data_IF_355274623505
#
_entry.id   IF_355274623505
#
_cell.length_a   1.000
_cell.length_b   1.000
_cell.length_c   1.000
_cell.angle_alpha   90.00
_cell.angle_beta   90.00
_cell.angle_gamma   90.00
#
_symmetry.space_group_name_H-M   'P 1'
#
loop_
_entity.id
_entity.type
_entity.pdbx_description
1 polymer ?
#
# COMPACT_ATOMS: atom_id res chain seq x y z
N UNK A 1 5.93 -9.42 -30.86
CA UNK A 1 7.29 -8.99 -31.49
C UNK A 1 8.37 -8.21 -30.92
N UNK A 2 7.76 -7.32 -30.27
CA UNK A 2 8.67 -6.45 -28.89
C UNK A 2 9.85 -7.30 -28.51
N UNK A 3 9.17 -8.34 -27.56
CA UNK A 3 9.87 -9.70 -26.84
C UNK A 3 11.16 -10.22 -27.79
N UNK A 4 10.67 -10.95 -28.69
CA UNK A 4 11.56 -11.37 -29.52
C UNK A 4 13.24 -10.52 -30.33
N UNK A 5 12.86 -9.18 -30.24
CA UNK A 5 14.08 -8.51 -29.88
C UNK A 5 14.49 -7.60 -28.87
N UNK A 6 13.63 -7.48 -27.67
CA UNK A 6 13.56 -6.99 -26.26
C UNK A 6 14.78 -8.29 -25.33
N UNK A 7 14.34 -9.81 -25.98
CA UNK A 7 15.56 -10.50 -25.61
C UNK A 7 16.67 -10.82 -26.00
N UNK A 8 17.07 -9.81 -27.22
CA UNK A 8 18.19 -9.78 -27.45
C UNK A 8 18.83 -8.99 -26.59
N UNK A 9 18.40 -8.32 -26.00
CA UNK A 9 19.94 -7.15 -25.58
C UNK A 9 20.33 -7.84 -24.68
N UNK A 10 21.82 -7.39 -24.59
CA UNK A 10 23.00 -7.72 -23.86
C UNK A 10 22.89 -8.20 -22.39
N UNK A 11 21.96 -7.23 -21.91
CA UNK A 11 22.06 -7.05 -20.48
C UNK A 11 21.02 -8.03 -20.00
N UNK A 12 20.19 -8.64 -21.25
CA UNK A 12 19.40 -9.94 -20.88
C UNK A 12 20.30 -11.01 -20.49
N UNK A 13 20.69 -11.47 -21.81
CA UNK A 13 22.12 -12.58 -21.79
C UNK A 13 23.24 -12.07 -20.49
N UNK A 14 23.69 -11.16 -19.71
CA UNK A 14 24.21 -11.18 -18.41
C UNK A 14 23.67 -11.71 -17.58
N UNK A 15 22.56 -11.63 -17.24
CA UNK A 15 21.04 -12.87 -16.45
C UNK A 15 21.23 -13.89 -16.68
N UNK A 16 21.87 -14.13 -17.12
CA UNK A 16 21.23 -15.88 -17.34
C UNK A 16 20.05 -16.47 -16.94
N UNK A 17 19.20 -16.03 -17.83
CA UNK A 17 17.85 -16.47 -17.90
C UNK A 17 17.85 -17.87 -18.07
N UNK A 18 16.79 -18.66 -17.24
CA UNK A 18 16.55 -20.33 -17.54
C UNK A 18 15.88 -20.45 -18.78
N UNK A 19 17.24 -21.02 -19.78
CA UNK A 19 16.07 -21.14 -20.95
C UNK A 19 15.47 -21.91 -20.74
N UNK A 20 13.99 -21.50 -21.03
CA UNK A 20 12.70 -22.11 -21.18
C UNK A 20 12.38 -22.76 -22.24
N UNK A 21 13.03 -24.17 -22.29
CA UNK A 21 12.90 -25.25 -22.98
C UNK A 21 11.66 -25.55 -23.49
N UNK A 22 10.60 -24.77 -23.32
CA UNK A 22 9.10 -25.62 -23.02
C UNK A 22 8.56 -23.89 -23.63
N UNK A 23 8.99 -22.57 -24.00
CA UNK A 23 8.07 -21.50 -24.67
C UNK A 23 7.99 -20.63 -23.80
N UNK A 24 8.37 -19.20 -23.80
CA UNK A 24 7.49 -17.98 -23.56
C UNK A 24 8.17 -18.15 -21.74
N UNK A 25 8.60 -17.16 -21.64
CA UNK A 25 8.41 -16.90 -20.00
C UNK A 25 6.94 -16.19 -19.66
N UNK A 26 6.58 -16.41 -18.00
CA UNK A 26 4.92 -15.67 -18.26
C UNK A 26 4.73 -14.29 -18.37
N UNK A 27 3.92 -13.63 -19.16
CA UNK A 27 3.62 -12.28 -19.57
C UNK A 27 4.01 -11.08 -18.35
N UNK A 28 4.02 -11.76 -17.19
CA UNK A 28 3.94 -10.90 -16.10
C UNK A 28 5.91 -10.89 -15.85
N UNK A 29 6.27 -11.87 -15.78
CA UNK A 29 8.10 -11.64 -15.99
C UNK A 29 8.69 -11.09 -17.51
N UNK A 30 7.81 -11.14 -18.58
CA UNK A 30 8.43 -10.69 -19.69
C UNK A 30 7.90 -9.67 -19.26
N UNK A 31 6.94 -8.68 -19.20
CA UNK A 31 6.78 -7.39 -18.67
C UNK A 31 7.75 -6.75 -17.71
N UNK A 32 8.41 -7.30 -16.82
CA UNK A 32 8.96 -7.05 -15.44
C UNK A 32 10.52 -7.11 -16.14
N UNK A 33 11.21 -8.14 -16.59
CA UNK A 33 11.99 -7.61 -17.69
C UNK A 33 12.08 -6.59 -18.10
N UNK A 34 10.92 -5.69 -19.38
CA UNK A 34 10.92 -4.94 -19.97
C UNK A 34 11.15 -3.63 -19.23
N UNK A 35 10.29 -3.72 -18.14
CA UNK A 35 10.35 -2.93 -17.53
C UNK A 35 12.08 -2.34 -16.79
N UNK A 36 12.79 -3.61 -16.31
CA UNK A 36 14.22 -3.26 -15.61
C UNK A 36 15.07 -3.35 -16.86
N UNK A 37 15.03 -3.80 -17.89
CA UNK A 37 15.62 -3.18 -19.06
C UNK A 37 15.46 -1.95 -19.67
N UNK A 38 14.68 -1.33 -19.79
CA UNK A 38 14.25 -0.06 -19.98
C UNK A 38 15.33 0.91 -18.58
N UNK A 39 14.78 0.06 -17.61
CA UNK A 39 15.55 1.10 -16.44
C UNK A 39 17.39 0.92 -16.88
N UNK A 40 17.53 0.38 -17.23
CA UNK A 40 18.59 -0.37 -17.02
C UNK A 40 19.53 0.22 -18.63
N UNK A 41 19.44 0.60 -19.73
CA UNK A 41 19.90 0.48 -20.46
C UNK A 41 20.39 2.33 -20.61
N UNK A 42 21.54 1.81 -20.94
CA UNK A 42 22.31 3.05 -21.25
C UNK A 42 22.20 4.45 -22.19
N UNK A 43 22.40 5.76 -20.97
CA UNK A 43 21.90 7.06 -21.75
C UNK A 43 22.20 7.47 -22.99
N UNK A 44 23.43 6.43 -23.55
CA UNK A 44 24.28 7.36 -24.04
C UNK A 44 24.10 7.38 -25.75
N UNK A 45 22.92 7.74 -26.26
CA UNK A 45 22.66 8.16 -27.53
C UNK A 45 22.09 9.14 -27.86
N UNK A 46 21.95 10.11 -27.07
CA UNK A 46 20.79 10.89 -27.37
C UNK A 46 21.24 12.27 -26.13
N UNK A 47 22.31 13.20 -26.47
CA UNK A 47 22.25 14.67 -26.46
C UNK A 47 21.11 15.24 -26.00
N UNK A 48 19.98 15.44 -25.75
CA UNK A 48 19.27 16.06 -25.30
C UNK A 48 18.26 16.28 -23.91
N UNK A 49 18.59 17.11 -23.49
CA UNK A 49 18.65 17.49 -22.08
C UNK A 49 16.89 18.13 -21.52
N UNK A 50 16.16 17.24 -22.19
CA UNK A 50 14.31 17.05 -22.23
C UNK A 50 13.75 16.00 -21.36
N UNK A 51 14.56 15.35 -20.96
CA UNK A 51 14.10 13.69 -20.71
C UNK A 51 13.64 12.81 -20.08
N UNK A 52 14.12 13.69 -18.20
CA UNK A 52 13.77 12.86 -16.92
C UNK A 52 12.69 12.76 -16.82
N UNK A 53 11.80 13.78 -16.84
CA UNK A 53 10.14 13.04 -17.00
C UNK A 53 9.28 12.47 -17.74
N UNK A 54 9.86 12.07 -18.95
CA UNK A 54 9.24 11.32 -19.78
C UNK A 54 9.68 9.57 -19.38
N UNK A 55 10.86 9.64 -19.24
CA UNK A 55 11.83 8.48 -19.14
C UNK A 55 11.00 8.02 -17.36
N UNK A 56 10.67 8.69 -16.44
CA UNK A 56 10.50 8.29 -15.33
C UNK A 56 8.77 8.03 -15.62
N UNK A 57 8.35 8.81 -16.68
CA UNK A 57 6.16 8.20 -17.37
C UNK A 57 6.31 6.95 -17.84
N UNK A 58 7.92 6.87 -19.09
CA UNK A 58 7.75 5.48 -19.56
C UNK A 58 7.85 4.20 -18.37
N UNK A 59 8.74 4.48 -17.59
CA UNK A 59 9.06 3.46 -16.34
C UNK A 59 7.68 3.53 -15.24
N UNK A 60 6.67 4.42 -15.01
CA UNK A 60 5.84 4.23 -14.66
C UNK A 60 4.98 3.66 -15.33
N UNK A 61 4.55 3.98 -16.47
CA UNK A 61 3.65 3.17 -17.46
C UNK A 61 3.91 1.85 -17.27
N UNK A 62 5.52 1.65 -17.57
CA UNK A 62 5.74 -0.17 -17.62
C UNK A 62 5.62 -0.68 -16.47
N UNK A 63 6.02 -0.14 -15.23
CA UNK A 63 5.62 -0.22 -14.02
C UNK A 63 4.02 -0.69 -13.72
N UNK A 64 2.93 0.32 -13.77
CA UNK A 64 1.71 0.59 -14.17
C UNK A 64 1.01 -0.56 -15.46
N UNK A 65 1.76 -0.93 -16.10
CA UNK A 65 1.45 -2.24 -17.09
C UNK A 65 1.68 -3.75 -16.12
N UNK A 66 2.67 -3.47 -15.75
CA UNK A 66 3.09 -4.88 -14.71
C UNK A 66 2.32 -4.97 -13.87
N UNK A 67 1.85 -3.99 -13.12
CA UNK A 67 0.96 -3.38 -11.99
C UNK A 67 -0.67 -4.24 -12.76
N UNK A 68 -0.49 -4.07 -13.30
CA UNK A 68 -1.93 -4.16 -14.79
C UNK A 68 -2.61 -5.64 -14.77
N UNK A 69 -0.94 -6.46 -15.55
CA UNK A 69 -0.51 -7.42 -15.52
C UNK A 69 -0.98 -8.05 -14.48
N UNK A 70 -0.32 -8.09 -13.41
CA UNK A 70 -0.16 -8.58 -12.30
C UNK A 70 -1.08 -8.90 -11.43
N UNK A 71 -2.34 -7.67 -11.59
CA UNK A 71 -3.65 -8.27 -11.10
C UNK A 71 -4.88 -8.33 -12.23
N UNK A 72 -4.61 -8.59 -13.50
CA UNK A 72 -5.23 -9.50 -14.16
C UNK A 72 -4.92 -10.85 -14.48
N UNK A 73 -3.74 -11.02 -14.80
CA UNK A 73 -2.81 -12.69 -14.72
C UNK A 73 -3.22 -12.91 -13.06
N UNK A 74 -4.94 -13.85 -13.08
CA UNK A 74 -5.09 -14.47 -12.07
C UNK A 74 -4.41 -14.77 -10.62
N UNK A 75 -5.08 -14.60 -9.64
CA UNK A 75 -4.84 -14.72 -8.71
C UNK A 75 -3.69 -16.17 -7.74
N UNK A 76 -3.63 -16.67 -8.61
CA UNK A 76 -3.31 -18.34 -8.72
C UNK A 76 -1.65 -18.28 -8.85
N UNK A 77 -0.65 -17.47 -9.52
CA UNK A 77 -0.18 -18.10 -10.22
C UNK A 77 1.46 -17.10 -9.81
N UNK A 78 0.93 -16.08 -9.00
CA UNK A 78 1.44 -14.83 -8.63
C UNK A 78 1.70 -15.25 -7.13
N UNK A 79 2.72 -16.02 -6.79
CA UNK A 79 2.13 -16.85 -5.47
C UNK A 79 2.96 -16.25 -4.62
N UNK A 80 4.25 -15.21 -4.87
CA UNK A 80 4.40 -14.55 -4.01
C UNK A 80 5.34 -13.25 -4.65
N UNK A 81 4.79 -12.36 -4.24
CA UNK A 81 5.70 -10.84 -3.77
C UNK A 81 7.11 -11.10 -3.69
N UNK A 82 7.10 -12.22 -2.95
CA UNK A 82 8.80 -12.24 -2.21
C UNK A 82 9.54 -12.89 -3.05
N UNK A 83 8.62 -13.11 -4.39
CA UNK A 83 9.70 -13.95 -5.18
C UNK A 83 9.98 -12.80 -6.57
N UNK A 84 9.60 -11.38 -6.81
CA UNK A 84 9.37 -10.33 -6.92
C UNK A 84 10.58 -9.72 -6.36
N UNK A 85 10.27 -9.59 -5.02
CA UNK A 85 11.67 -8.84 -4.34
C UNK A 85 12.85 -9.71 -4.06
N UNK A 86 12.51 -11.29 -3.99
CA UNK A 86 13.93 -12.28 -3.87
C UNK A 86 14.23 -11.91 -5.39
N UNK A 87 14.18 -11.65 -6.64
CA UNK A 87 14.41 -11.60 -7.81
C UNK A 87 14.64 -10.02 -8.01
N UNK A 88 14.17 -9.05 -7.19
CA UNK A 88 15.21 -7.55 -7.10
C UNK A 88 16.49 -7.79 -6.12
N UNK A 89 16.25 -8.73 -5.46
CA UNK A 89 17.61 -9.28 -4.51
C UNK A 89 18.65 -10.18 -5.46
N UNK A 90 18.34 -11.18 -5.88
CA UNK A 90 18.63 -11.90 -6.95
C UNK A 90 19.49 -11.34 -8.11
N UNK A 91 18.78 -10.04 -8.68
CA UNK A 91 19.44 -9.31 -9.37
C UNK A 91 20.96 -8.82 -9.22
N UNK A 92 22.00 -9.58 -9.45
CA UNK A 92 23.41 -9.64 -8.76
C UNK A 92 24.05 -8.40 -10.07
N UNK A 93 23.96 -7.35 -9.44
CA UNK A 93 24.34 -5.96 -9.67
C UNK A 93 25.88 -6.02 -10.33
N UNK A 94 26.04 -5.81 -11.79
CA UNK A 94 27.61 -6.58 -11.77
C UNK A 94 28.09 -5.31 -10.36
N UNK A 95 29.25 -6.47 -9.46
CA UNK A 95 30.12 -5.30 -8.79
C UNK A 95 30.74 -4.69 -9.55
N UNK A 96 30.42 -3.39 -9.91
CA UNK A 96 30.61 -2.15 -10.51
C UNK A 96 32.01 -1.43 -9.54
N UNK A 97 33.38 -1.50 -10.39
CA UNK A 97 34.39 -1.07 -9.82
C UNK A 97 34.11 0.15 -9.13
N UNK A 98 35.18 0.34 -8.58
CA UNK A 98 35.35 1.34 -6.87
C UNK A 98 34.61 3.56 -7.33
N UNK A 99 34.64 3.06 -8.82
CA UNK A 99 33.74 4.74 -9.06
C UNK A 99 32.55 4.70 -9.20
N UNK A 100 31.83 3.58 -10.06
CA UNK A 100 30.20 3.24 -10.38
C UNK A 100 29.13 3.29 -9.57
N UNK A 101 29.43 2.99 -7.89
CA UNK A 101 28.93 2.35 -6.92
C UNK A 101 27.55 3.62 -6.87
N UNK A 102 27.54 4.80 -6.40
CA UNK A 102 26.65 5.26 -6.01
C UNK A 102 25.58 5.63 -6.94
N UNK A 103 25.47 5.96 -8.01
CA UNK A 103 24.72 6.16 -9.43
C UNK A 103 23.57 4.45 -9.24
N UNK A 104 24.41 3.66 -9.40
CA UNK A 104 23.82 2.11 -9.42
C UNK A 104 23.04 1.51 -7.76
N UNK A 105 23.56 2.35 -6.79
CA UNK A 105 23.06 2.10 -5.35
C UNK A 105 21.65 3.04 -5.29
N UNK A 106 21.47 3.95 -6.34
CA UNK A 106 20.25 4.80 -6.03
C UNK A 106 19.14 4.42 -7.19
N UNK A 107 19.29 3.65 -8.49
CA UNK A 107 18.60 2.96 -9.05
C UNK A 107 18.03 1.74 -8.87
N UNK A 108 18.78 1.22 -8.45
CA UNK A 108 18.25 -0.19 -7.05
C UNK A 108 17.36 0.45 -6.00
N UNK A 109 17.88 1.13 -5.07
CA UNK A 109 16.63 1.72 -4.20
C UNK A 109 15.47 2.12 -4.92
N UNK A 110 15.64 3.22 -5.79
CA UNK A 110 14.55 3.51 -6.40
C UNK A 110 13.33 2.14 -6.85
N UNK A 111 14.02 1.28 -7.46
CA UNK A 111 13.38 -0.51 -8.00
C UNK A 111 12.57 -1.01 -6.92
N UNK A 112 13.68 -0.57 -5.74
CA UNK A 112 13.29 -1.26 -4.43
C UNK A 112 12.12 -0.63 -3.71
N UNK A 113 12.04 0.66 -3.75
CA UNK A 113 10.98 1.36 -3.12
C UNK A 113 9.38 1.24 -3.81
N UNK A 114 9.75 1.54 -5.51
CA UNK A 114 8.76 1.03 -6.61
C UNK A 114 8.17 -0.22 -6.07
N UNK A 115 9.10 -1.29 -6.23
CA UNK A 115 8.31 -2.61 -6.04
C UNK A 115 7.74 -2.53 -4.33
N UNK A 116 7.94 -2.21 -3.38
CA UNK A 116 7.75 -2.02 -2.22
C UNK A 116 6.15 -1.25 -2.39
N UNK A 117 6.38 -0.13 -3.01
CA UNK A 117 4.74 0.40 -3.02
C UNK A 117 4.00 -0.48 -4.08
N UNK A 118 3.90 -0.66 -4.63
CA UNK A 118 3.05 -2.04 -5.59
C UNK A 118 2.85 -2.95 -4.44
N UNK A 119 3.59 -3.42 -3.78
CA UNK A 119 3.50 -4.55 -2.87
C UNK A 119 2.36 -3.84 -1.89
N UNK A 120 2.51 -3.18 -0.98
CA UNK A 120 1.74 -2.34 -0.23
C UNK A 120 0.43 -2.23 -0.60
N UNK A 121 0.43 -1.04 -1.57
CA UNK A 121 -1.09 -1.02 -2.85
C UNK A 121 -1.90 -2.21 -2.53
N UNK A 122 -1.41 -3.07 -3.50
CA UNK A 122 -1.83 -4.67 -4.02
C UNK A 122 -2.40 -5.12 -2.54
N UNK A 123 -1.38 -5.38 -1.18
CA UNK A 123 -2.05 -5.78 -0.53
C UNK A 123 -3.18 -5.14 0.55
N UNK A 124 -3.08 -3.46 0.21
CA UNK A 124 -4.15 -2.43 0.49
C UNK A 124 -5.49 -2.78 -0.23
N UNK A 125 -5.56 -2.62 -1.23
CA UNK A 125 -6.90 -3.53 -2.53
C UNK A 125 -7.32 -4.64 -1.93
N UNK A 126 -6.43 -5.77 -1.22
CA UNK A 126 -6.88 -6.94 -1.35
C UNK A 126 -7.23 -7.22 0.04
N UNK A 127 -7.10 -6.41 0.98
CA UNK A 127 -7.23 -6.82 2.63
C UNK A 127 -6.32 -7.70 2.75
N UNK A 128 -4.93 -8.05 1.92
CA UNK A 128 -4.27 -8.92 2.66
C UNK A 128 -3.02 -8.71 3.61
N UNK A 129 -2.01 -9.32 3.51
CA UNK A 129 -0.96 -9.07 3.83
C UNK A 129 0.03 -8.62 3.26
N UNK A 130 1.24 -7.06 3.77
CA UNK A 130 1.85 -7.21 2.98
C UNK A 130 3.18 -7.82 3.75
N UNK A 131 3.85 -8.62 2.34
CA UNK A 131 4.81 -9.66 2.25
C UNK A 131 6.67 -9.53 2.87
N UNK A 132 6.08 -8.24 2.84
CA UNK A 132 7.79 -7.60 3.09
C UNK A 132 7.60 -6.31 4.33
N UNK A 133 8.31 -7.04 5.55
CA UNK A 133 8.75 -6.40 6.69
C UNK A 133 9.23 -4.96 6.16
N UNK A 134 9.25 -3.55 6.65
CA UNK A 134 9.93 -2.64 6.70
C UNK A 134 11.17 -2.59 7.24
N UNK A 135 11.55 -3.60 8.15
CA UNK A 135 12.89 -3.76 8.34
C UNK A 135 14.04 -4.65 7.18
N UNK A 136 13.10 -5.08 6.31
CA UNK A 136 14.11 -6.14 5.45
C UNK A 136 14.42 -4.87 4.17
N UNK A 137 13.96 -3.53 3.94
CA UNK A 137 13.65 -2.99 3.11
C UNK A 137 15.56 -2.15 3.34
N UNK A 138 16.56 -2.80 2.39
CA UNK A 138 17.83 -2.23 2.36
C UNK A 138 18.16 -1.34 1.37
N UNK A 139 17.74 -0.18 1.50
CA UNK A 139 17.39 1.13 0.21
C UNK A 139 18.48 2.02 1.30
N UNK A 140 18.74 3.19 -0.25
CA UNK A 140 18.61 5.06 0.51
C UNK A 140 17.77 5.35 0.28
N UNK A 141 17.67 6.39 0.99
CA UNK A 141 16.30 7.20 0.96
C UNK A 141 16.36 8.45 -0.23
N UNK A 142 15.66 8.59 -1.04
CA UNK A 142 15.42 8.90 -2.43
C UNK A 142 16.30 10.26 -2.36
N UNK A 143 16.01 10.94 -1.15
CA UNK A 143 17.12 12.88 -1.66
C UNK A 143 17.48 13.00 -0.22
N UNK A 144 17.11 12.26 0.60
CA UNK A 144 17.92 12.41 2.19
C UNK A 144 19.14 11.56 2.41
N UNK A 145 20.34 12.31 2.54
CA UNK A 145 21.44 11.97 3.24
C UNK A 145 21.99 10.60 3.61
N UNK A 146 20.65 9.31 4.13
CA UNK A 146 20.81 8.48 5.21
C UNK A 146 19.80 7.24 4.33
N UNK A 147 20.56 6.28 4.97
CA UNK A 147 19.64 4.76 4.44
C UNK A 147 18.42 5.03 4.95
N UNK A 148 17.12 3.97 4.68
CA UNK A 148 15.87 4.25 5.21
C UNK A 148 15.80 3.54 6.58
N UNK A 149 16.82 2.88 6.88
CA UNK A 149 16.17 2.46 8.12
C UNK A 149 16.73 3.22 9.17
N UNK A 150 17.91 3.99 9.06
CA UNK A 150 18.28 5.14 10.13
C UNK A 150 16.80 6.32 9.89
N UNK A 151 15.93 6.84 9.11
CA UNK A 151 15.36 7.33 8.83
C UNK A 151 14.08 6.84 9.03
N UNK A 152 13.67 5.86 9.16
CA UNK A 152 12.21 5.37 9.28
C UNK A 152 12.57 4.90 11.30
N UNK A 153 13.77 4.58 12.12
CA UNK A 153 14.03 4.60 13.26
C UNK A 153 14.38 5.48 13.95
N UNK A 154 14.07 6.90 12.63
CA UNK A 154 13.75 8.04 13.88
C UNK A 154 12.31 8.76 13.95
N UNK A 155 11.86 7.77 13.25
CA UNK A 155 9.74 8.16 13.65
C UNK A 155 9.83 7.41 14.96
N UNK A 156 9.89 6.38 15.15
CA UNK A 156 9.85 5.79 16.56
C UNK A 156 10.62 6.10 17.34
N UNK A 157 11.66 7.25 17.75
CA UNK A 157 12.29 7.29 18.77
C UNK A 157 12.10 8.04 19.57
N UNK A 158 11.95 8.29 20.68
CA UNK A 158 11.56 9.09 21.69
C UNK A 158 11.97 10.87 21.64
N UNK A 159 13.74 10.57 21.14
CA UNK A 159 14.55 12.13 21.34
C UNK A 159 14.36 12.24 20.06
N UNK A 160 13.59 13.53 20.22
CA UNK A 160 13.35 15.02 18.95
C UNK A 160 14.21 14.62 17.59
N UNK A 161 15.30 14.22 17.72
CA UNK A 161 16.30 14.97 16.85
C UNK A 161 15.81 14.43 15.04
N UNK A 162 15.32 15.27 14.55
CA UNK A 162 15.07 15.05 13.01
C UNK A 162 16.61 14.80 12.45
N UNK A 163 16.51 13.97 11.68
CA UNK A 163 17.54 13.63 10.51
C UNK A 163 17.38 14.52 9.61
N UNK A 164 18.83 15.06 9.39
CA UNK A 164 18.88 16.06 8.25
C UNK A 164 18.97 16.20 6.99
N UNK A 165 17.91 17.03 6.32
CA UNK A 165 17.69 16.89 5.14
C UNK A 165 16.05 15.94 4.46
N UNK A 166 15.61 15.42 5.67
CA UNK A 166 14.27 14.68 4.73
C UNK A 166 13.26 16.12 4.73
N UNK A 167 12.78 16.31 3.37
CA UNK A 167 12.10 17.18 3.24
C UNK A 167 11.35 16.87 1.83
N UNK A 168 11.82 16.17 1.35
CA UNK A 168 11.07 15.32 -0.43
C UNK A 168 9.38 14.63 -0.27
N UNK A 169 9.04 14.62 -1.25
CA UNK A 169 8.06 13.96 -1.46
C UNK A 169 8.47 12.28 -1.36
N UNK A 170 9.46 12.03 -2.15
CA UNK A 170 9.82 10.87 -2.12
C UNK A 170 9.89 10.32 -0.78
N UNK A 171 10.71 11.34 0.04
CA UNK A 171 11.30 10.26 1.46
C UNK A 171 10.00 10.14 2.04
N UNK A 172 8.69 11.43 2.00
CA UNK A 172 7.90 11.17 3.14
C UNK A 172 6.82 10.02 2.52
N UNK A 173 6.69 9.54 1.45
CA UNK A 173 5.98 8.85 0.72
C UNK A 173 6.67 7.16 1.14
N UNK A 174 8.33 7.09 1.38
CA UNK A 174 8.47 5.62 1.35
C UNK A 174 8.06 5.49 2.67
N UNK A 175 8.81 6.63 3.75
CA UNK A 175 8.30 5.93 4.99
C UNK A 175 6.74 5.93 5.79
N UNK A 176 5.97 6.74 4.70
CA UNK A 176 4.30 6.06 5.04
C UNK A 176 3.54 4.94 4.60
N UNK A 177 4.37 4.46 3.51
CA UNK A 177 4.30 3.23 2.86
C UNK A 177 4.45 2.02 3.81
N UNK A 178 5.92 2.42 4.83
CA UNK A 178 6.27 1.63 5.35
C UNK A 178 5.26 1.54 6.61
N UNK A 179 5.01 2.61 7.48
CA UNK A 179 3.65 2.58 8.51
C UNK A 179 2.62 2.21 8.08
N UNK A 180 2.22 1.80 6.68
CA UNK A 180 1.03 1.46 6.82
C UNK A 180 1.00 -0.40 6.30
N UNK A 181 2.30 -0.73 5.83
CA UNK A 181 2.61 -1.70 5.56
C UNK A 181 3.04 -2.64 6.90
N UNK A 182 3.23 -1.98 8.18
CA UNK A 182 3.54 -2.35 9.27
C UNK A 182 1.77 -2.46 9.79
N UNK A 183 1.14 -1.41 9.75
CA UNK A 183 -0.30 -1.65 10.17
C UNK A 183 -1.29 -2.92 9.75
N UNK A 184 -1.11 -2.89 8.44
CA UNK A 184 -1.38 -4.19 7.85
C UNK A 184 -1.38 -5.47 8.24
N UNK A 185 0.38 -5.30 8.74
CA UNK A 185 0.53 -6.63 9.19
C UNK A 185 -0.15 -6.80 10.42
N UNK A 186 -0.15 -5.65 11.05
CA UNK A 186 -0.37 -5.81 12.55
C UNK A 186 -1.82 -5.88 12.70
N UNK A 187 -2.76 -5.68 11.87
CA UNK A 187 -4.15 -6.02 11.47
C UNK A 187 -4.71 -7.32 11.74
N UNK A 188 -4.11 -7.43 10.65
CA UNK A 188 -4.04 -8.96 9.74
C UNK A 188 -3.81 -9.98 11.28
N UNK A 189 -2.54 -9.75 11.45
CA UNK A 189 -2.10 -10.64 12.92
C UNK A 189 -2.96 -10.83 13.88
N UNK A 190 -3.46 -9.54 14.38
CA UNK A 190 -4.51 -9.51 15.61
C UNK A 190 -5.65 -10.11 15.08
N UNK A 191 -6.63 -10.31 13.76
CA UNK A 191 -7.24 -10.78 13.72
C UNK A 191 -7.77 -12.16 13.39
N UNK A 192 -6.48 -12.88 12.63
CA UNK A 192 -6.17 -13.89 13.03
C UNK A 192 -6.10 -15.10 14.17
N UNK A 193 -5.27 -13.91 15.08
CA UNK A 193 -4.82 -14.64 16.59
C UNK A 193 -6.34 -14.52 17.36
N UNK A 194 -7.43 -13.41 16.73
CA UNK A 194 -8.40 -13.28 17.53
C UNK A 194 -9.65 -14.56 17.10
N UNK A 195 -9.72 -14.61 15.73
CA UNK A 195 -10.75 -16.20 15.29
C UNK A 195 -10.22 -17.30 16.12
N UNK A 196 -8.73 -17.66 16.47
CA UNK A 196 -8.42 -19.04 16.69
C UNK A 196 -8.82 -19.17 18.17
N UNK A 197 -9.01 -18.26 19.12
CA UNK A 197 -9.43 -17.94 20.03
C UNK A 197 -10.66 -18.71 20.07
N UNK A 198 -11.70 -17.98 19.29
CA UNK A 198 -13.14 -18.29 19.14
C UNK A 198 -13.67 -19.81 19.03
N UNK A 199 -12.93 -20.44 18.15
CA UNK A 199 -13.00 -22.00 17.77
C UNK A 199 -12.60 -23.19 18.88
N UNK A 200 -11.83 -22.23 19.78
CA UNK A 200 -10.84 -23.72 20.86
C UNK A 200 -12.26 -23.56 21.82
N UNK A 201 -12.87 -22.77 22.25
CA UNK A 201 -13.94 -22.74 23.49
C UNK A 201 -14.73 -23.32 23.24
N UNK A 202 -14.78 -24.77 22.79
CA UNK A 202 -15.83 -25.55 22.94
C UNK A 202 -15.71 -26.72 23.31
N UNK A 203 -14.31 -26.99 23.92
CA UNK A 203 -14.04 -28.78 24.45
C UNK A 203 -12.76 -28.02 25.48
N UNK A 204 -12.46 -27.03 26.18
CA UNK A 204 -12.00 -26.66 27.38
C UNK A 204 -12.47 -27.55 28.18
N UNK A 205 -12.53 -29.29 28.73
CA UNK A 205 -12.21 -29.56 30.04
C UNK A 205 -11.61 -28.60 30.89
N UNK A 206 -12.55 -27.92 31.95
CA UNK A 206 -12.19 -27.19 33.40
C UNK A 206 -10.85 -28.69 33.80
N UNK A 207 -9.67 -28.39 33.82
CA UNK A 207 -8.63 -28.71 34.54
C UNK A 207 -8.18 -27.75 35.60
N UNK A 208 -9.02 -27.32 36.71
CA UNK A 208 -8.29 -26.76 37.69
C UNK A 208 -6.93 -27.26 37.86
N UNK A 209 -5.98 -26.59 37.65
CA UNK A 209 -4.72 -26.25 38.33
C UNK A 209 -4.12 -25.18 38.24
N UNK A 210 -3.78 -24.69 39.47
CA UNK A 210 -3.59 -23.85 39.95
C UNK A 210 -2.33 -23.70 40.15
N UNK A 211 -1.41 -23.61 38.80
CA UNK A 211 -0.21 -23.14 38.66
C UNK A 211 -0.14 -21.82 39.04
N UNK A 212 1.26 -21.07 39.54
CA UNK A 212 1.55 -19.65 40.07
C UNK A 212 2.31 -19.15 38.60
N UNK A 213 1.60 -17.88 38.90
CA UNK A 213 1.72 -16.60 37.69
C UNK A 213 3.62 -16.99 37.20
N UNK A 214 3.45 -17.79 35.76
CA UNK A 214 5.12 -17.44 35.21
C UNK A 214 4.14 -16.59 34.16
N UNK A 215 4.99 -15.15 34.37
CA UNK A 215 5.19 -14.59 33.01
C UNK A 215 4.02 -14.64 31.61
N UNK A 216 2.94 -13.96 31.88
CA UNK A 216 1.57 -14.54 31.09
C UNK A 216 2.10 -13.52 29.71
N UNK A 217 2.26 -13.92 29.05
CA UNK A 217 2.15 -13.31 27.67
C UNK A 217 1.37 -12.30 27.52
N UNK A 218 1.39 -11.36 27.25
CA UNK A 218 0.50 -9.82 27.31
C UNK A 218 0.05 -10.70 25.90
N UNK A 219 -1.80 -10.40 26.39
CA UNK A 219 -2.61 -10.42 25.61
C UNK A 219 -2.65 -9.69 24.05
N UNK A 220 -3.05 -10.77 23.14
CA UNK A 220 -3.06 -10.24 21.82
C UNK A 220 -3.27 -8.62 21.26
N UNK A 221 -4.34 -8.70 21.75
CA UNK A 221 -4.71 -6.94 22.58
C UNK A 221 -4.14 -6.05 23.02
N UNK A 222 -3.14 -6.41 24.20
CA UNK A 222 -2.11 -5.58 24.21
C UNK A 222 -1.36 -5.34 23.70
N UNK A 223 -0.69 -6.48 23.27
CA UNK A 223 0.18 -6.16 22.47
C UNK A 223 -0.16 -5.32 21.02
N UNK A 224 -1.05 -5.74 20.50
CA UNK A 224 -1.95 -5.00 19.64
C UNK A 224 -2.10 -3.55 19.93
N UNK A 225 -2.31 -2.73 20.87
CA UNK A 225 -2.67 -1.70 21.16
C UNK A 225 -1.40 -0.82 21.72
N UNK A 226 -0.23 -1.49 22.11
CA UNK A 226 1.06 -1.21 21.96
C UNK A 226 1.60 -0.41 20.93
N UNK A 227 1.51 -1.57 19.79
CA UNK A 227 1.68 -1.21 18.73
C UNK A 227 1.30 -0.02 17.65
N UNK A 228 -0.26 0.08 18.09
CA UNK A 228 -0.83 1.36 17.56
C UNK A 228 -0.60 2.17 17.75
N UNK A 229 -0.71 2.55 19.31
CA UNK A 229 -0.01 3.51 19.96
C UNK A 229 1.69 4.04 19.56
N UNK A 230 2.40 3.01 19.02
CA UNK A 230 3.77 3.54 18.79
C UNK A 230 3.47 3.91 17.25
N UNK A 231 2.62 3.54 16.10
CA UNK A 231 2.53 3.56 14.89
C UNK A 231 1.79 4.76 14.67
N UNK A 232 1.03 5.20 16.00
CA UNK A 232 0.29 6.55 16.08
C UNK A 232 1.13 7.90 16.42
N UNK A 233 1.90 7.30 17.06
CA UNK A 233 3.10 8.31 17.62
C UNK A 233 4.30 8.95 16.41
N UNK A 234 4.96 7.86 15.57
CA UNK A 234 5.27 7.35 14.50
C UNK A 234 4.85 8.55 13.23
N UNK A 235 3.66 8.80 13.17
CA UNK A 235 2.69 9.04 12.39
C UNK A 235 2.88 10.59 12.50
N UNK A 236 2.78 10.70 13.87
CA UNK A 236 2.45 11.99 14.26
C UNK A 236 3.79 12.87 14.10
N UNK A 237 4.99 11.93 13.99
CA UNK A 237 6.21 12.68 14.00
C UNK A 237 6.19 12.79 12.60
N UNK A 238 5.90 11.60 12.26
CA UNK A 238 6.20 11.89 10.29
C UNK A 238 5.11 13.27 9.47
N UNK A 239 4.27 13.91 10.30
CA UNK A 239 3.36 14.86 10.09
C UNK A 239 4.17 16.34 10.64
N UNK A 240 5.26 15.99 11.74
CA UNK A 240 5.79 17.67 12.01
C UNK A 240 7.22 17.11 11.26
N UNK A 241 7.65 16.47 10.44
CA UNK A 241 8.66 16.58 9.22
C UNK A 241 8.19 16.66 8.18
N UNK A 242 6.82 16.63 7.76
CA UNK A 242 6.73 16.74 6.40
C UNK A 242 5.31 17.59 6.15
N UNK A 243 4.72 17.70 6.99
CA UNK A 243 3.54 18.42 6.19
C UNK A 243 2.76 19.93 5.95
N UNK A 244 4.25 20.27 6.29
CA UNK A 244 4.30 21.65 5.42
C UNK A 244 4.87 21.93 3.84
N UNK A 245 5.55 20.64 3.50
CA UNK A 245 6.07 20.80 2.11
C UNK A 245 5.43 19.31 1.22
N UNK A 246 5.02 18.16 1.79
CA UNK A 246 4.22 17.42 1.13
C UNK A 246 2.83 17.41 0.19
N UNK A 247 3.06 17.29 -0.58
CA UNK A 247 1.72 17.00 -1.14
C UNK A 247 0.38 16.58 -0.93
N UNK A 248 -0.78 17.33 -1.06
CA UNK A 248 -2.32 17.10 -0.83
C UNK A 248 -2.23 15.48 -0.44
N UNK A 249 -2.00 14.68 -1.92
CA UNK A 249 -2.38 13.30 -2.17
C UNK A 249 -1.57 12.16 -0.76
N UNK A 250 -0.11 12.88 -0.35
CA UNK A 250 0.67 12.18 0.68
C UNK A 250 0.07 12.42 2.02
N UNK A 251 -0.78 13.81 2.19
CA UNK A 251 -1.61 13.97 3.13
C UNK A 251 -2.74 13.31 3.05
N UNK A 252 -3.27 12.90 2.27
CA UNK A 252 -4.73 12.03 2.14
C UNK A 252 -4.14 10.84 2.70
N UNK A 253 -2.91 10.37 2.51
CA UNK A 253 -2.15 8.79 2.91
C UNK A 253 -2.07 8.73 3.88
N UNK A 254 -1.55 9.94 4.73
CA UNK A 254 -1.24 10.38 6.15
C UNK A 254 -2.78 9.80 7.13
N UNK A 255 -3.83 10.82 6.39
CA UNK A 255 -5.05 10.88 7.12
C UNK A 255 -5.59 9.50 6.96
N UNK A 256 -5.09 8.99 5.71
CA UNK A 256 -6.27 7.71 5.40
C UNK A 256 -5.34 6.67 6.29
N UNK A 257 -3.95 6.43 6.87
CA UNK A 257 -3.63 5.83 7.57
C UNK A 257 -3.95 5.77 9.18
N UNK A 258 -4.37 6.93 9.62
CA UNK A 258 -5.12 7.64 11.12
C UNK A 258 -6.49 7.04 11.05
N UNK A 259 -6.99 6.95 9.69
CA UNK A 259 -8.24 6.52 9.69
C UNK A 259 -8.50 4.52 9.80
N UNK A 260 -7.29 4.01 9.11
CA UNK A 260 -7.43 2.79 9.18
C UNK A 260 -7.18 2.22 11.08
N UNK A 261 -5.99 3.59 11.72
CA UNK A 261 -6.12 2.84 13.23
C UNK A 261 -7.12 3.34 13.69
N UNK A 262 -8.09 4.28 13.83
CA UNK A 262 -9.26 4.94 13.88
C UNK A 262 -10.50 3.53 13.73
N UNK A 263 -10.19 3.04 12.70
CA UNK A 263 -11.23 2.54 11.91
C UNK A 263 -10.26 0.88 12.11
N UNK A 264 -10.08 0.09 12.62
CA UNK A 264 -9.20 -1.27 11.86
C UNK A 264 -10.13 -2.25 11.09
N UNK A 265 -11.00 -2.20 10.57
CA UNK A 265 -12.02 -3.18 9.97
C UNK A 265 -12.23 -2.66 8.55
N UNK A 266 -11.75 -1.70 8.41
CA UNK A 266 -12.13 -0.91 6.76
C UNK A 266 -12.05 -1.66 6.28
N UNK A 267 -10.71 -2.56 5.62
CA UNK A 267 -10.64 -3.20 4.56
C UNK A 267 -11.93 -4.39 4.45
N UNK A 268 -12.55 -4.74 5.39
CA UNK A 268 -13.94 -5.54 5.09
C UNK A 268 -15.37 -4.88 4.07
N UNK A 269 -15.25 -3.02 4.52
CA UNK A 269 -16.17 -2.48 4.21
C UNK A 269 -16.54 -3.16 2.86
N UNK A 270 -15.46 -3.44 1.83
CA UNK A 270 -15.72 -3.41 0.36
C UNK A 270 -16.20 -4.53 0.06
N UNK A 271 -16.31 -5.56 0.95
CA UNK A 271 -16.85 -6.99 0.69
C UNK A 271 -18.56 -7.09 1.35
N UNK A 272 -18.26 -5.65 1.92
CA UNK A 272 -20.12 -6.03 2.37
C UNK A 272 -20.62 -5.17 2.21
N UNK A 273 -20.63 -4.14 0.87
CA UNK A 273 -20.87 -3.91 -0.02
C UNK A 273 -21.39 -4.37 -1.51
N UNK A 274 -20.84 -5.74 -1.68
CA UNK A 274 -20.48 -6.25 -2.65
C UNK A 274 -19.29 -6.04 -4.28
N UNK A 275 -18.38 -5.29 -3.10
CA UNK A 275 -17.34 -5.03 -4.24
C UNK A 275 -16.31 -6.16 -4.15
N UNK A 276 -15.67 -6.54 -5.42
CA UNK A 276 -14.99 -7.54 -5.54
C UNK A 276 -15.40 -9.07 -5.34
N UNK A 277 -14.55 -10.15 -5.80
CA UNK A 277 -14.92 -11.30 -5.75
C UNK A 277 -15.28 -11.56 -3.98
N UNK A 278 -16.27 -12.51 -3.85
CA UNK A 278 -16.72 -12.99 -2.26
C UNK A 278 -15.32 -13.78 -1.94
N UNK A 279 -14.93 -12.77 -1.22
CA UNK A 279 -13.60 -13.58 -0.55
C UNK A 279 -14.26 -14.78 0.39
N UNK A 280 -14.24 -15.82 0.65
CA UNK A 280 -14.15 -17.06 1.31
C UNK A 280 -13.77 -17.17 3.02
N UNK A 281 -13.60 -15.82 2.91
CA UNK A 281 -12.87 -15.31 4.12
C UNK A 281 -13.94 -15.07 4.92
N UNK A 282 -14.40 -15.84 5.85
CA UNK A 282 -14.85 -16.39 7.12
C UNK A 282 -15.15 -15.43 7.74
N UNK A 283 -15.43 -14.23 7.94
CA UNK A 283 -15.46 -13.03 8.36
C UNK A 283 -16.86 -12.85 9.44
N UNK A 284 -16.38 -12.71 10.63
CA UNK A 284 -17.23 -13.41 12.13
C UNK A 284 -18.66 -12.35 11.91
N UNK A 285 -19.84 -12.05 11.41
CA UNK A 285 -20.37 -11.40 11.66
C UNK A 285 -20.69 -10.78 12.78
N UNK A 286 -20.34 -10.76 14.16
CA UNK A 286 -19.71 -9.83 14.93
C UNK A 286 -18.45 -9.12 15.15
N UNK A 287 -18.03 -9.01 14.17
CA UNK A 287 -16.66 -7.71 14.17
C UNK A 287 -17.57 -6.86 13.28
N UNK A 288 -18.11 -6.99 12.40
CA UNK A 288 -19.05 -6.17 11.21
C UNK A 288 -19.84 -5.30 12.24
N UNK A 289 -20.36 -5.49 13.05
CA UNK A 289 -21.32 -4.70 13.92
C UNK A 289 -20.53 -3.76 14.55
N UNK A 290 -19.00 -3.59 14.63
CA UNK A 290 -18.54 -2.30 14.87
C UNK A 290 -18.86 -0.84 15.26
N UNK A 291 -19.90 -0.62 15.32
CA UNK A 291 -20.18 0.72 15.45
C UNK A 291 -18.85 1.93 14.61
N UNK A 292 -19.21 2.93 13.88
CA UNK A 292 -18.10 3.69 13.17
C UNK A 292 -18.01 4.78 14.27
N UNK A 293 -16.87 5.33 14.81
CA UNK A 293 -16.46 6.75 15.85
C UNK A 293 -16.53 7.95 14.48
N UNK A 294 -17.18 8.58 15.47
CA UNK A 294 -17.23 10.28 15.11
C UNK A 294 -15.80 10.32 14.45
N UNK A 295 -14.57 10.21 15.06
CA UNK A 295 -13.37 10.82 14.71
C UNK A 295 -13.36 9.74 12.94
N UNK A 296 -14.05 8.78 13.29
CA UNK A 296 -13.55 7.90 11.87
C UNK A 296 -14.26 9.08 10.76
N UNK A 297 -15.41 8.86 10.88
CA UNK A 297 -16.04 10.06 9.76
C UNK A 297 -15.48 11.09 9.54
N UNK A 298 -14.76 11.53 10.51
CA UNK A 298 -14.04 12.96 10.08
C UNK A 298 -12.88 13.17 9.37
N UNK A 299 -12.22 11.93 9.49
CA UNK A 299 -10.66 11.15 9.30
C UNK A 299 -11.39 11.37 7.30
N UNK A 300 -12.29 10.34 7.58
CA UNK A 300 -12.91 10.10 6.32
C UNK A 300 -12.98 11.30 5.18
N UNK A 301 -13.69 12.94 5.82
CA UNK A 301 -14.29 13.81 4.84
C UNK A 301 -12.62 14.36 5.03
N UNK A 302 -12.10 14.61 6.13
CA UNK A 302 -10.48 15.28 5.86
C UNK A 302 -9.50 14.59 4.79
N UNK A 303 -9.64 13.56 4.23
CA UNK A 303 -9.03 12.98 3.33
C UNK A 303 -9.70 13.19 2.16
N UNK A 304 -10.85 13.53 1.91
CA UNK A 304 -11.52 14.04 0.48
C UNK A 304 -11.29 15.18 0.68
N UNK A 305 -11.07 16.07 1.54
CA UNK A 305 -10.30 17.66 1.49
C UNK A 305 -9.12 17.81 1.03
N UNK A 306 -8.07 16.56 1.01
CA UNK A 306 -7.11 16.71 0.48
C UNK A 306 -7.03 16.03 -1.00
N UNK A 307 -7.93 15.60 -1.30
CA UNK A 307 -8.48 15.05 -2.57
C UNK A 307 -8.98 15.96 -3.74
N UNK A 308 -8.58 17.36 -4.02
CA UNK A 308 -9.74 17.67 -5.02
C UNK A 308 -8.91 17.67 -6.64
N UNK A 309 -9.49 16.78 -7.24
CA UNK A 309 -9.06 15.80 -8.29
C UNK A 309 -9.38 17.50 -9.28
N UNK A 310 -10.16 18.11 -9.37
CA UNK A 310 -10.88 18.92 -9.96
C UNK A 310 -10.23 20.37 -10.26
N UNK A 311 -9.26 20.91 -9.05
CA UNK A 311 -8.02 21.83 -9.00
C UNK A 311 -6.86 21.11 -10.00
N UNK A 312 -6.53 19.67 -10.32
CA UNK A 312 -5.63 19.26 -10.46
C UNK A 312 -5.39 18.57 -11.46
N UNK A 313 -5.63 19.01 -12.92
CA UNK A 313 -5.66 18.40 -14.42
C UNK A 313 -4.54 17.48 -14.57
N UNK A 314 -3.39 17.69 -13.78
CA UNK A 314 -2.57 16.63 -14.71
C UNK A 314 -1.54 15.98 -13.80
N UNK A 315 -1.51 15.80 -12.62
CA UNK A 315 -0.66 15.63 -11.28
C UNK A 315 -1.03 14.38 -10.22
N UNK A 316 -2.48 13.91 -10.58
CA UNK A 316 -3.02 12.56 -10.10
C UNK A 316 -2.78 11.22 -10.42
N UNK A 317 -1.56 11.01 -11.52
CA UNK A 317 -1.00 9.90 -12.42
C UNK A 317 -0.10 9.63 -11.27
N UNK A 318 0.56 10.29 -10.18
CA UNK A 318 1.64 9.46 -9.42
C UNK A 318 0.93 8.85 -8.21
N UNK A 319 -0.16 9.03 -7.96
CA UNK A 319 -0.87 8.93 -6.65
C UNK A 319 -2.00 7.22 -6.73
N UNK A 320 -0.81 6.61 -7.31
CA UNK A 320 -1.67 5.06 -7.06
C UNK A 320 -2.67 4.39 -6.08
N UNK A 321 -2.02 5.09 -5.15
CA UNK A 321 -2.71 4.23 -3.78
C UNK A 321 -3.89 5.23 -3.98
N UNK A 322 -4.67 6.52 -4.34
CA UNK A 322 -5.35 7.24 -3.61
C UNK A 322 -6.93 6.54 -4.42
N UNK A 323 -6.89 5.91 -5.37
CA UNK A 323 -8.72 4.77 -5.41
C UNK A 323 -8.88 4.56 -4.29
N UNK A 324 -7.91 3.27 -3.74
CA UNK A 324 -8.36 2.63 -2.32
C UNK A 324 -8.41 3.42 -1.37
N UNK A 325 -7.57 4.50 -0.90
CA UNK A 325 -8.16 5.59 -0.12
C UNK A 325 -9.29 6.90 0.06
N UNK A 326 -9.97 6.52 -1.29
CA UNK A 326 -10.82 7.61 -1.31
C UNK A 326 -12.51 6.45 -1.16
N UNK A 327 -12.00 5.12 -1.97
CA UNK A 327 -13.19 4.01 -1.78
C UNK A 327 -13.46 3.67 -0.37
N UNK A 328 -12.01 3.41 0.45
CA UNK A 328 -12.61 3.01 2.16
C UNK A 328 -12.90 4.44 2.41
N UNK A 329 -12.68 5.27 2.39
CA UNK A 329 -12.69 6.54 3.38
C UNK A 329 -14.69 6.87 3.03
N UNK A 330 -14.98 6.80 1.80
CA UNK A 330 -16.55 6.53 1.41
C UNK A 330 -17.27 5.74 2.31
N UNK A 331 -16.76 4.16 2.54
CA UNK A 331 -17.71 3.13 2.71
C UNK A 331 -17.29 3.41 4.08
N UNK A 332 -16.27 4.04 4.78
CA UNK A 332 -16.88 4.25 6.33
C UNK A 332 -17.23 5.43 6.59
N UNK A 333 -17.88 6.56 5.86
CA UNK A 333 -19.32 7.71 6.18
C UNK A 333 -20.34 6.70 5.70
N UNK A 334 -20.30 5.96 4.41
CA UNK A 334 -21.77 4.67 4.17
C UNK A 334 -22.22 3.85 5.69
N UNK A 335 -21.32 3.41 6.18
CA UNK A 335 -21.25 2.52 7.24
C UNK A 335 -21.47 3.16 8.59
N UNK A 336 -20.70 4.07 8.66
CA UNK A 336 -21.50 5.29 9.70
C UNK A 336 -23.12 5.83 10.29
N UNK A 337 -23.45 6.08 8.65
CA UNK A 337 -25.07 6.30 8.04
C UNK A 337 -25.18 5.40 9.08
N UNK A 338 -25.44 4.15 8.14
CA UNK A 338 -26.26 2.61 8.38
C UNK A 338 -26.18 2.59 10.02
N UNK A 339 -25.07 2.80 10.67
CA UNK A 339 -25.16 2.48 12.26
C UNK A 339 -25.98 3.77 12.81
N UNK A 340 -26.04 4.68 12.31
CA UNK A 340 -27.23 5.56 13.06
C UNK A 340 -28.45 5.19 12.82
N UNK A 341 -28.72 4.66 13.62
CA UNK A 341 -30.48 4.08 14.02
C UNK A 341 -31.02 5.28 14.43
N UNK A 342 -30.47 6.59 14.35
CA UNK A 342 -31.24 7.85 15.48
C UNK A 342 -30.25 9.13 14.48
N UNK A 343 -31.46 9.04 12.92
CA UNK A 343 -31.67 10.44 12.78
C UNK A 343 -30.91 11.54 12.33
N UNK A 344 -29.26 11.34 12.23
CA UNK A 344 -28.47 11.94 12.40
C UNK A 344 -28.16 12.42 10.72
N UNK A 345 -27.93 13.91 10.47
CA UNK A 345 -28.01 14.29 9.88
C UNK A 345 -26.60 13.75 8.45
N UNK A 346 -26.59 13.05 7.94
CA UNK A 346 -25.73 13.35 6.90
C UNK A 346 -26.40 12.57 5.57
N UNK A 347 -26.87 13.08 4.01
CA UNK A 347 -27.11 12.82 3.55
C UNK A 347 -26.58 11.70 2.51
N UNK A 348 -26.51 10.43 2.01
CA UNK A 348 -25.96 9.36 1.27
C UNK A 348 -25.36 10.33 0.07
N UNK A 349 -25.93 11.40 -0.44
CA UNK A 349 -25.43 12.27 -1.74
C UNK A 349 -23.66 12.37 -1.20
N UNK A 350 -23.47 12.50 0.10
CA UNK A 350 -21.99 12.67 0.29
C UNK A 350 -20.99 11.60 -0.15
N UNK A 351 -22.02 10.17 -0.67
CA UNK A 351 -20.85 9.16 -1.42
C UNK A 351 -20.67 9.68 -2.78
N UNK A 352 -21.66 10.93 -3.20
CA UNK A 352 -21.35 11.24 -4.51
C UNK A 352 -20.20 11.75 -4.99
N UNK A 353 -19.95 12.76 -4.00
CA UNK A 353 -18.59 13.53 -4.21
C UNK A 353 -17.44 12.24 -4.03
N UNK A 354 -17.01 11.35 -3.18
CA UNK A 354 -16.40 10.42 -3.52
C UNK A 354 -16.22 9.61 -4.93
N UNK A 355 -17.65 9.23 -5.47
CA UNK A 355 -17.53 8.99 -7.03
C UNK A 355 -17.64 9.76 -7.67
N UNK A 356 -17.34 10.80 -7.68
CA UNK A 356 -16.78 11.96 -8.72
C UNK A 356 -15.38 11.78 -8.92
N UNK A 357 -14.90 12.42 -7.44
CA UNK A 357 -13.33 12.49 -7.21
C UNK A 357 -13.04 10.89 -7.86
N UNK A 358 -13.24 9.63 -7.53
CA UNK A 358 -12.70 8.25 -8.08
C UNK A 358 -13.01 8.35 -9.51
N UNK A 359 -14.20 8.83 -10.19
CA UNK A 359 -14.04 9.05 -11.70
C UNK A 359 -13.08 9.63 -12.51
N UNK A 360 -12.75 10.71 -11.56
CA UNK A 360 -11.88 11.83 -11.95
C UNK A 360 -10.60 11.26 -11.97
N UNK A 361 -10.39 9.79 -11.41
CA UNK A 361 -8.89 9.77 -11.27
C UNK A 361 -8.60 8.60 -12.71
N UNK A 362 -7.16 8.77 -12.98
CA UNK A 362 -6.75 8.19 -14.65
C UNK A 362 -6.98 6.70 -14.55
N UNK A 363 -7.34 5.65 -13.31
CA UNK A 363 -6.63 4.21 -12.77
C UNK A 363 -8.35 3.28 -13.41
N UNK A 364 -8.29 2.79 -13.81
CA UNK A 364 -8.81 1.04 -14.22
C UNK A 364 -9.70 0.61 -13.30
N UNK A 365 -9.70 0.97 -11.70
CA UNK A 365 -10.17 -0.22 -10.64
C UNK A 365 -11.29 1.24 -10.14
N UNK A 366 -11.18 2.83 -11.11
CA UNK A 366 -12.07 3.79 -10.16
C UNK A 366 -13.35 3.83 -10.39
N UNK A 367 -13.80 3.06 -11.96
CA UNK A 367 -15.00 3.41 -12.31
C UNK A 367 -16.01 2.29 -11.65
N UNK A 368 -15.51 0.92 -11.49
CA UNK A 368 -16.33 0.34 -11.24
C UNK A 368 -16.45 0.76 -9.37
N UNK A 369 -15.28 1.03 -9.01
CA UNK A 369 -15.71 1.54 -7.27
C UNK A 369 -16.17 2.82 -6.90
N UNK A 370 -16.42 3.33 -8.28
CA UNK A 370 -17.46 4.82 -8.28
C UNK A 370 -18.89 4.57 -8.45
N UNK A 371 -19.21 3.02 -9.08
CA UNK A 371 -20.24 2.33 -9.86
C UNK A 371 -20.46 1.93 -8.02
N UNK A 372 -20.06 1.28 -7.57
CA UNK A 372 -20.38 0.58 -6.38
C UNK A 372 -21.01 1.81 -5.00
N UNK A 373 -20.28 2.73 -4.89
CA UNK A 373 -20.43 3.93 -4.21
C UNK A 373 -21.93 4.28 -4.37
N UNK A 374 -22.19 4.41 -6.21
CA UNK A 374 -23.50 5.08 -6.34
C UNK A 374 -24.75 4.11 -6.16
N UNK A 375 -24.36 2.71 -6.31
CA UNK A 375 -25.48 1.26 -6.14
C UNK A 375 -25.69 1.56 -4.32
N UNK A 376 -24.77 1.74 -3.64
CA UNK A 376 -25.14 1.95 -2.17
C UNK A 376 -26.30 3.14 -2.05
N UNK A 377 -26.22 4.74 -2.51
CA UNK A 377 -26.94 5.83 -2.79
C UNK A 377 -28.18 5.05 -3.18
N UNK A 378 -28.41 4.19 -4.24
CA UNK A 378 -29.81 3.88 -4.69
C UNK A 378 -30.66 2.95 -3.97
N UNK A 379 -29.58 1.92 -3.23
CA UNK A 379 -30.10 1.13 -2.53
C UNK A 379 -30.80 1.53 -1.20
N UNK A 380 -29.98 2.30 -0.20
CA UNK A 380 -30.16 3.05 0.63
C UNK A 380 -31.57 4.20 0.58
N UNK A 381 -31.77 4.39 -0.95
CA UNK A 381 -32.99 5.07 -0.89
C UNK A 381 -34.59 4.25 -1.07
N UNK A 382 -34.04 3.21 -1.53
CA UNK A 382 -35.33 2.26 -1.72
C UNK A 382 -35.90 1.07 -0.20
N UNK A 383 -35.22 1.43 0.38
CA UNK A 383 -35.66 1.22 2.38
C UNK A 383 -36.09 2.13 2.74
#
# INVERSE_FOLDING_TARGET
MFFARFAKQEFLLAYNLPDSEQGRLPPYLELAYAAIGSALTPRDHDALIGHSVRAAGQLFHAGARLYGVITETNNLEITSPVTVLSMSRSLRWPQAGHGSNMETRRKRSAITSYVFLVVVVHSLAQGKTPMASSEELDIDMPSAPCDFRTAYAALFSTNGSTPAGLSANADAIILMLALLSELLFLQHSYRTASFTLASAGLNEIQINHSYPIVLTPASASREYSDHEHRILRALRRWRSFFATTVSNEIMALSTYLELRLSYPHVDELPHVCGYGQPSRTIFSEGTLAAKVAERSVRLAWLTLDYVDVQKRERQCIEAVWLPSVLFHSALVLWKSQIDSECGATGSLKALELFARELDALPWPCCSTMAGCLRNLIVHAAGT
#
